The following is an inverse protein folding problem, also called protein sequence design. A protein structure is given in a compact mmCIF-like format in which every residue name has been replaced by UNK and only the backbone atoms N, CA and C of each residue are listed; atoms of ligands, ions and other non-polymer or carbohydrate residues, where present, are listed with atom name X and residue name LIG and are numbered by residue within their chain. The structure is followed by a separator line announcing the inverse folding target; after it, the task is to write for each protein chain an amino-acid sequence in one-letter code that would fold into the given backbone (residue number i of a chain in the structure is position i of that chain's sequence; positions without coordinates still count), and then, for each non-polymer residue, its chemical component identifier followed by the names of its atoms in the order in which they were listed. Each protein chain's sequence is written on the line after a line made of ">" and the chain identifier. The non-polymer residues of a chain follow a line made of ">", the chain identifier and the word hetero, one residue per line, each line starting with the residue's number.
data_IF_770518196431
#
_entry.id   IF_770518196431
#
_cell.length_a   1.000
_cell.length_b   1.000
_cell.length_c   1.000
_cell.angle_alpha   90.00
_cell.angle_beta   90.00
_cell.angle_gamma   90.00
#
_symmetry.space_group_name_H-M   'P 1'
#
loop_
_entity.id
_entity.type
_entity.pdbx_description
1 polymer ?
#
# COMPACT_ATOMS: atom_id res chain seq x y z
N UNK A 1 -4.63 -2.16 68.31
CA UNK A 1 -3.66 -2.36 66.76
C UNK A 1 -5.22 -2.24 65.71
N UNK A 2 -6.13 -3.62 66.00
CA UNK A 2 -6.61 -3.96 65.32
C UNK A 2 -8.29 -2.88 65.31
N UNK A 3 -8.47 -2.64 66.07
CA UNK A 3 -9.45 -1.20 66.51
C UNK A 3 -9.27 0.06 65.70
N UNK A 4 -8.47 0.48 65.64
CA UNK A 4 -7.67 1.76 64.90
C UNK A 4 -7.31 1.77 63.74
N UNK A 5 -7.18 0.17 63.22
CA UNK A 5 -7.17 0.00 61.50
C UNK A 5 -8.74 -0.08 60.68
N UNK A 6 -9.36 -0.76 61.81
CA UNK A 6 -10.87 -0.66 61.47
C UNK A 6 -11.61 0.61 61.18
N UNK A 7 -11.44 1.96 61.74
CA UNK A 7 -11.90 2.73 62.44
C UNK A 7 -10.66 4.02 61.21
N UNK A 8 -9.49 3.25 60.72
CA UNK A 8 -9.11 4.21 59.50
C UNK A 8 -9.40 3.55 58.09
N UNK A 9 -10.13 2.78 57.81
CA UNK A 9 -10.98 1.64 56.96
C UNK A 9 -12.54 2.07 56.32
N UNK A 10 -13.23 2.99 57.47
CA UNK A 10 -14.23 2.92 57.47
C UNK A 10 -14.00 4.60 57.07
N UNK A 11 -13.26 5.51 57.35
CA UNK A 11 -13.13 6.70 57.42
C UNK A 11 -12.63 6.87 55.89
N UNK A 12 -11.75 5.75 55.45
CA UNK A 12 -11.53 5.94 53.83
C UNK A 12 -12.99 5.49 52.95
N UNK A 13 -13.72 4.43 53.79
CA UNK A 13 -14.83 4.12 53.00
C UNK A 13 -15.55 4.96 52.69
N UNK A 14 -16.23 6.08 54.14
CA UNK A 14 -16.56 7.46 53.59
C UNK A 14 -16.42 8.48 52.38
N UNK A 15 -15.27 8.63 52.66
CA UNK A 15 -14.75 9.65 51.42
C UNK A 15 -14.42 9.56 50.09
N UNK A 16 -15.20 8.04 49.69
CA UNK A 16 -15.09 7.40 48.78
C UNK A 16 -16.92 8.32 47.92
N UNK A 17 -17.99 8.41 48.81
CA UNK A 17 -19.32 9.07 48.52
C UNK A 17 -19.31 10.65 47.92
N UNK A 18 -18.18 10.92 48.73
CA UNK A 18 -18.13 12.42 47.95
C UNK A 18 -17.59 12.24 46.92
N UNK A 19 -17.68 11.79 45.91
CA UNK A 19 -17.92 11.88 44.51
C UNK A 19 -18.32 13.13 43.93
N UNK A 20 -18.09 13.99 42.94
CA UNK A 20 -18.54 15.13 42.63
C UNK A 20 -19.93 14.95 42.02
N UNK A 21 -20.57 16.04 42.88
CA UNK A 21 -21.96 16.95 42.61
C UNK A 21 -21.48 17.03 41.14
N UNK A 22 -21.30 16.88 39.96
CA UNK A 22 -21.22 17.63 38.97
C UNK A 22 -22.49 18.77 38.97
N UNK A 23 -21.79 20.05 39.18
CA UNK A 23 -22.45 21.14 38.99
C UNK A 23 -23.53 21.21 37.95
N UNK A 24 -24.65 20.58 37.98
CA UNK A 24 -25.74 20.73 37.15
C UNK A 24 -26.61 21.76 36.60
N UNK A 25 -25.41 22.30 37.40
CA UNK A 25 -25.54 24.18 36.68
C UNK A 25 -25.11 24.86 35.51
N UNK A 26 -25.68 23.72 34.18
CA UNK A 26 -25.17 24.30 33.07
C UNK A 26 -26.17 24.96 33.17
N UNK A 27 -25.66 26.58 33.06
CA UNK A 27 -26.48 27.63 32.87
C UNK A 27 -26.88 27.42 31.42
N UNK A 28 -28.26 26.78 30.49
CA UNK A 28 -28.41 27.27 29.43
C UNK A 28 -28.68 28.25 29.04
N UNK A 29 -27.91 29.26 28.19
CA UNK A 29 -27.94 30.55 27.94
C UNK A 29 -28.75 30.71 26.89
N UNK A 30 -29.27 29.55 26.09
CA UNK A 30 -29.94 29.29 24.74
C UNK A 30 -31.63 29.89 25.21
N UNK A 31 -31.91 30.66 24.93
CA UNK A 31 -33.24 31.37 24.70
C UNK A 31 -33.61 29.92 23.72
N UNK A 32 -34.06 29.32 24.24
CA UNK A 32 -35.32 28.09 23.47
C UNK A 32 -36.74 28.89 22.69
N UNK A 33 -37.22 29.83 22.92
CA UNK A 33 -38.18 31.10 22.53
C UNK A 33 -37.58 31.00 20.93
N UNK A 34 -36.20 31.15 20.74
CA UNK A 34 -35.62 32.36 19.75
C UNK A 34 -36.58 31.57 18.12
N UNK A 35 -36.49 32.31 17.33
CA UNK A 35 -36.95 32.23 16.26
C UNK A 35 -35.91 31.23 15.19
N UNK A 36 -36.26 30.34 14.36
CA UNK A 36 -35.22 29.89 13.56
C UNK A 36 -34.18 30.97 12.90
N UNK A 37 -32.75 30.56 12.91
CA UNK A 37 -32.47 31.80 12.30
C UNK A 37 -32.63 32.09 10.73
N UNK A 38 -32.41 32.76 10.41
CA UNK A 38 -32.21 33.63 8.85
C UNK A 38 -31.95 32.57 7.83
N UNK A 39 -32.33 32.02 6.52
CA UNK A 39 -31.35 31.25 6.07
C UNK A 39 -30.20 31.67 5.10
N UNK A 40 -29.23 31.11 4.82
CA UNK A 40 -28.24 31.78 4.10
C UNK A 40 -28.55 31.74 2.21
N UNK A 41 -27.99 32.68 1.85
CA UNK A 41 -28.16 33.17 0.93
C UNK A 41 -26.94 33.89 -0.11
N UNK A 42 -27.32 33.97 -1.64
CA UNK A 42 -26.17 34.17 -2.73
C UNK A 42 -25.26 32.91 -2.72
N UNK A 43 -26.21 32.13 -2.72
CA UNK A 43 -25.59 30.58 -3.19
C UNK A 43 -24.99 30.19 -4.12
N UNK A 44 -23.21 29.54 -4.43
CA UNK A 44 -22.95 29.22 -5.50
C UNK A 44 -22.14 27.83 -5.31
N UNK A 45 -22.18 26.95 -6.48
CA UNK A 45 -21.73 25.91 -6.25
C UNK A 45 -20.71 25.43 -7.19
N UNK A 46 -19.90 24.62 -6.53
CA UNK A 46 -18.55 24.73 -7.23
C UNK A 46 -18.51 23.29 -7.07
N UNK A 47 -18.79 22.62 -8.15
CA UNK A 47 -19.01 21.12 -8.75
C UNK A 47 -16.97 20.69 -8.01
N UNK A 48 -17.15 19.35 -7.58
CA UNK A 48 -15.86 18.51 -7.32
C UNK A 48 -16.01 17.10 -8.32
N UNK A 49 -14.61 16.77 -7.89
CA UNK A 49 -14.96 14.95 -8.25
C UNK A 49 -15.86 14.45 -7.00
N UNK A 50 -16.73 14.01 -7.55
CA UNK A 50 -17.57 12.98 -6.71
C UNK A 50 -18.09 13.84 -5.47
N UNK A 51 -18.41 15.10 -5.68
CA UNK A 51 -18.59 16.16 -4.87
C UNK A 51 -19.01 17.58 -5.44
N UNK A 52 -19.45 18.48 -4.32
CA UNK A 52 -19.46 19.80 -4.55
C UNK A 52 -18.69 20.65 -2.80
N UNK A 53 -18.43 22.15 -3.25
CA UNK A 53 -18.37 23.02 -2.37
C UNK A 53 -19.59 23.56 -3.07
N UNK A 54 -20.57 23.98 -1.55
CA UNK A 54 -21.22 24.79 -1.37
C UNK A 54 -20.74 26.43 -0.85
N UNK A 55 -20.88 27.50 -1.71
CA UNK A 55 -20.33 28.74 -1.16
C UNK A 55 -21.58 29.08 -0.81
N UNK A 56 -21.70 29.86 0.53
CA UNK A 56 -23.03 31.23 0.46
C UNK A 56 -22.76 32.26 1.57
N UNK A 57 -23.59 32.88 1.31
CA UNK A 57 -23.03 34.32 2.51
C UNK A 57 -24.04 33.70 3.76
N UNK A 58 -23.29 34.68 4.79
CA UNK A 58 -23.75 33.56 6.14
C UNK A 58 -24.87 35.53 7.01
N UNK A 59 -26.09 35.04 6.92
CA UNK A 59 -26.77 36.08 7.64
C UNK A 59 -26.34 36.76 8.97
N UNK A 60 -26.75 38.09 9.05
CA UNK A 60 -26.95 38.58 9.91
C UNK A 60 -27.23 38.09 11.09
N UNK A 61 -27.48 37.26 12.06
CA UNK A 61 -28.48 36.66 13.20
C UNK A 61 -27.68 36.11 14.15
N UNK A 62 -27.67 36.84 15.59
CA UNK A 62 -27.31 36.31 16.73
C UNK A 62 -27.48 34.66 17.42
N UNK A 63 -28.72 34.58 16.93
CA UNK A 63 -28.70 33.40 17.16
C UNK A 63 -28.55 31.85 16.16
N UNK A 64 -27.80 32.51 15.20
CA UNK A 64 -26.81 31.45 14.34
C UNK A 64 -25.97 30.47 14.61
N UNK A 65 -25.95 29.43 14.66
CA UNK A 65 -24.70 28.48 15.12
C UNK A 65 -24.18 27.94 13.95
N UNK A 66 -24.70 26.90 13.34
CA UNK A 66 -24.05 26.28 12.43
C UNK A 66 -25.09 26.33 10.65
N UNK A 67 -24.35 25.82 9.80
CA UNK A 67 -25.18 25.88 8.65
C UNK A 67 -25.31 24.32 8.47
N UNK A 68 -26.21 23.60 7.90
CA UNK A 68 -26.02 22.03 7.48
C UNK A 68 -26.44 21.74 6.06
N UNK A 69 -25.70 20.97 5.80
CA UNK A 69 -26.48 20.22 4.52
C UNK A 69 -27.18 18.59 4.55
N UNK A 70 -28.50 18.21 4.20
CA UNK A 70 -28.72 17.20 3.95
C UNK A 70 -29.12 16.39 2.65
N UNK A 71 -28.79 15.73 2.32
CA UNK A 71 -28.57 15.26 0.98
C UNK A 71 -28.28 13.57 0.52
N UNK A 72 -29.05 13.29 -0.11
CA UNK A 72 -29.02 11.74 -0.72
C UNK A 72 -27.76 11.05 -2.01
N UNK A 73 -27.07 10.51 -1.57
CA UNK A 73 -26.05 9.48 -2.15
C UNK A 73 -26.55 8.85 -3.26
N UNK A 74 -26.08 8.38 -4.56
CA UNK A 74 -26.11 7.59 -5.52
C UNK A 74 -26.75 6.12 -5.15
N UNK A 75 -26.18 6.00 -3.55
CA UNK A 75 -26.65 4.35 -3.08
C UNK A 75 -27.66 4.35 -2.27
N UNK A 76 -28.87 5.69 -2.32
CA UNK A 76 -29.64 6.31 -1.30
C UNK A 76 -29.29 6.13 0.03
N UNK A 77 -28.62 6.65 0.36
CA UNK A 77 -28.11 7.00 1.16
C UNK A 77 -27.96 8.07 2.04
N UNK A 78 -29.03 8.47 2.75
CA UNK A 78 -28.90 10.37 3.85
C UNK A 78 -27.62 10.91 4.35
N UNK A 79 -27.07 11.89 3.79
CA UNK A 79 -25.95 12.13 4.65
C UNK A 79 -25.94 13.88 5.02
N UNK A 80 -25.38 14.05 6.46
CA UNK A 80 -25.62 15.46 6.63
C UNK A 80 -24.26 15.95 7.33
N UNK A 81 -23.66 17.02 6.48
CA UNK A 81 -22.62 17.95 7.07
C UNK A 81 -22.89 18.78 7.69
N UNK A 82 -22.00 19.32 8.39
CA UNK A 82 -22.13 21.29 8.88
C UNK A 82 -20.98 21.52 8.88
N UNK A 83 -21.25 22.75 8.74
CA UNK A 83 -20.35 24.02 8.89
C UNK A 83 -20.50 25.05 9.94
N UNK A 84 -19.90 25.36 10.54
CA UNK A 84 -19.88 26.68 11.42
C UNK A 84 -20.06 27.87 10.90
N UNK A 85 -21.12 28.16 11.61
CA UNK A 85 -20.95 30.00 11.94
C UNK A 85 -19.69 31.40 11.04
N UNK A 86 -18.51 30.25 11.23
CA UNK A 86 -17.14 31.19 10.95
C UNK A 86 -16.96 30.55 9.49
N UNK A 87 -17.59 30.16 9.05
CA UNK A 87 -17.55 29.39 7.44
C UNK A 87 -18.51 29.20 6.56
N UNK A 88 -18.58 29.85 5.57
CA UNK A 88 -19.28 30.09 4.64
C UNK A 88 -19.19 29.05 3.31
N UNK A 89 -18.87 27.89 3.63
CA UNK A 89 -18.49 27.04 2.59
C UNK A 89 -19.02 25.65 3.28
N UNK A 90 -19.73 24.88 2.36
CA UNK A 90 -19.88 23.50 3.09
C UNK A 90 -19.95 22.40 2.06
N UNK A 91 -18.59 21.32 1.87
CA UNK A 91 -18.77 20.14 1.42
C UNK A 91 -19.32 19.32 1.30
N UNK A 92 -19.90 18.72 0.07
CA UNK A 92 -20.84 17.84 0.10
C UNK A 92 -20.41 16.87 -0.85
N UNK A 93 -19.98 15.31 -0.22
CA UNK A 93 -19.58 14.91 -0.98
C UNK A 93 -19.92 13.06 -1.22
N UNK A 94 -19.57 11.96 -2.00
CA UNK A 94 -19.95 10.63 -1.72
C UNK A 94 -20.91 10.53 -2.73
N UNK A 95 -20.98 11.28 -3.55
CA UNK A 95 -21.71 10.72 -4.95
C UNK A 95 -20.83 10.04 -5.98
N UNK A 96 -21.37 8.92 -6.26
CA UNK A 96 -20.92 8.28 -6.99
C UNK A 96 -20.96 8.22 -8.70
N UNK A 97 -21.70 9.15 -9.50
CA UNK A 97 -22.05 9.43 -10.43
C UNK A 97 -21.96 10.82 -10.64
N UNK A 98 -21.90 11.06 -11.76
CA UNK A 98 -22.53 13.03 -12.43
C UNK A 98 -24.19 13.42 -12.77
N UNK A 99 -24.86 12.65 -12.16
CA UNK A 99 -25.98 13.35 -12.26
C UNK A 99 -25.99 14.11 -11.24
N UNK A 100 -27.35 14.95 -11.56
CA UNK A 100 -28.01 16.13 -10.56
C UNK A 100 -28.62 15.51 -9.37
N UNK A 101 -28.20 15.78 -8.45
CA UNK A 101 -28.60 15.63 -7.05
C UNK A 101 -29.08 17.21 -6.04
N UNK A 102 -30.18 16.93 -5.44
CA UNK A 102 -30.75 17.76 -4.83
C UNK A 102 -30.09 17.96 -3.17
N UNK A 103 -29.69 18.93 -2.44
CA UNK A 103 -29.02 19.38 -1.02
C UNK A 103 -29.86 20.76 -0.58
N UNK A 104 -30.25 19.99 0.86
CA UNK A 104 -31.30 20.63 1.47
C UNK A 104 -30.31 21.22 2.36
N UNK A 105 -30.11 22.65 2.29
CA UNK A 105 -29.10 23.74 3.26
C UNK A 105 -30.54 24.50 4.15
N UNK A 106 -29.83 24.13 5.88
CA UNK A 106 -30.94 24.63 6.77
C UNK A 106 -29.08 25.60 7.75
N UNK A 107 -30.19 26.66 7.86
CA UNK A 107 -29.48 27.10 8.88
C UNK A 107 -29.93 26.98 10.26
N UNK A 108 -29.20 27.01 11.14
CA UNK A 108 -29.97 25.94 12.65
C UNK A 108 -29.18 26.95 13.63
N UNK A 109 -30.15 26.90 14.47
CA UNK A 109 -29.87 28.44 15.99
C UNK A 109 -29.52 27.52 16.80
N UNK A 110 -28.69 28.45 17.80
CA UNK A 110 -28.26 27.32 18.64
C UNK A 110 -29.20 27.18 19.55
N UNK A 111 -30.48 27.03 19.46
CA UNK A 111 -31.54 26.32 20.12
C UNK A 111 -32.33 25.09 19.43
N UNK A 112 -31.26 25.52 18.06
CA UNK A 112 -31.38 23.85 17.33
C UNK A 112 -32.67 23.66 16.74
N UNK A 113 -33.34 25.11 16.49
CA UNK A 113 -34.43 25.03 15.54
C UNK A 113 -33.87 25.37 13.87
N UNK A 114 -34.26 24.97 13.15
CA UNK A 114 -34.08 25.16 12.02
C UNK A 114 -34.67 25.90 10.87
N UNK A 115 -34.04 26.72 9.98
CA UNK A 115 -35.00 27.41 8.99
C UNK A 115 -35.33 26.32 8.27
N UNK A 116 -36.52 27.06 6.75
CA UNK A 116 -36.97 26.61 5.73
C UNK A 116 -35.89 25.91 5.07
N UNK A 117 -36.12 24.81 4.44
CA UNK A 117 -34.64 24.49 3.39
C UNK A 117 -34.70 25.47 2.51
N UNK A 118 -32.72 25.09 2.02
CA UNK A 118 -33.09 25.77 0.42
C UNK A 118 -32.08 25.16 -0.37
N UNK A 119 -32.68 24.94 -1.16
CA UNK A 119 -33.29 23.79 -1.76
C UNK A 119 -31.82 23.85 -3.12
N UNK A 120 -30.48 23.39 -3.38
CA UNK A 120 -29.25 23.61 -4.10
C UNK A 120 -29.46 22.35 -4.94
N UNK A 121 -29.29 22.08 -6.20
CA UNK A 121 -29.08 21.68 -7.45
C UNK A 121 -27.19 21.27 -7.21
N UNK A 122 -26.96 20.28 -6.81
CA UNK A 122 -25.67 19.64 -7.11
C UNK A 122 -25.27 18.70 -8.63
N UNK A 123 -24.51 19.16 -9.31
CA UNK A 123 -23.78 18.79 -10.31
C UNK A 123 -22.67 17.86 -10.23
N UNK A 124 -21.95 17.23 -9.65
CA UNK A 124 -20.70 16.59 -9.25
C UNK A 124 -19.88 16.33 -10.75
N UNK A 125 -18.64 16.38 -10.47
CA UNK A 125 -17.63 16.22 -11.40
C UNK A 125 -17.48 14.71 -11.36
N UNK A 126 -16.75 13.76 -12.31
CA UNK A 126 -16.67 12.32 -12.70
C UNK A 126 -15.70 12.02 -10.87
N UNK A 127 -16.47 11.37 -10.32
CA UNK A 127 -16.09 10.96 -9.18
C UNK A 127 -14.67 9.65 -9.56
N UNK A 128 -13.40 10.29 -8.32
CA UNK A 128 -12.63 9.54 -8.61
C UNK A 128 -12.58 7.83 -8.54
N UNK A 129 -13.50 6.99 -7.76
CA UNK A 129 -13.64 5.54 -8.20
C UNK A 129 -14.34 5.37 -9.23
N UNK A 130 -14.43 6.79 -10.44
CA UNK A 130 -14.79 5.90 -11.89
C UNK A 130 -13.71 6.27 -12.86
N UNK A 131 -12.87 7.38 -12.51
CA UNK A 131 -11.60 7.92 -13.19
C UNK A 131 -10.67 6.71 -12.74
N UNK A 132 -10.53 6.13 -11.87
CA UNK A 132 -9.35 4.93 -11.07
C UNK A 132 -9.76 3.75 -12.07
N UNK A 133 -11.22 2.85 -12.21
CA UNK A 133 -11.68 2.06 -12.59
C UNK A 133 -11.47 1.88 -14.20
N UNK A 134 -11.51 3.23 -14.60
CA UNK A 134 -11.05 3.35 -16.39
C UNK A 134 -9.95 3.17 -16.43
N UNK A 135 -9.12 3.42 -15.73
CA UNK A 135 -7.37 2.84 -15.53
C UNK A 135 -7.46 1.31 -15.56
N UNK A 136 -8.34 0.20 -15.11
CA UNK A 136 -8.28 -0.81 -14.88
C UNK A 136 -7.37 -1.67 -15.60
N UNK A 137 -6.70 -2.40 -14.98
CA UNK A 137 -6.07 -3.36 -16.24
C UNK A 137 -5.44 -4.87 -15.31
N UNK A 138 -6.07 -5.86 -16.31
CA UNK A 138 -6.47 -7.31 -15.11
C UNK A 138 -5.24 -8.24 -16.11
N UNK A 139 -3.87 -8.78 -15.63
CA UNK A 139 -3.43 -9.47 -16.19
C UNK A 139 -3.24 -10.89 -16.16
N UNK A 140 -2.75 -11.90 -16.72
CA UNK A 140 -2.08 -13.07 -16.11
C UNK A 140 -0.72 -12.75 -15.83
N UNK A 141 -0.15 -13.30 -14.38
CA UNK A 141 1.20 -13.49 -14.62
C UNK A 141 1.55 -14.88 -13.88
N UNK A 142 2.85 -14.92 -13.05
CA UNK A 142 2.94 -16.42 -12.67
C UNK A 142 2.49 -16.39 -11.61
N UNK A 143 1.91 -17.84 -11.70
CA UNK A 143 0.99 -18.38 -10.86
C UNK A 143 -0.27 -17.63 -10.17
N UNK A 144 -0.75 -16.91 -11.56
CA UNK A 144 -1.79 -16.10 -10.78
C UNK A 144 -2.47 -14.98 -11.76
N UNK A 145 -2.34 -14.10 -11.53
CA UNK A 145 -3.31 -12.52 -11.84
C UNK A 145 -2.32 -11.36 -11.54
N UNK A 146 -2.23 -10.41 -12.16
CA UNK A 146 -2.18 -8.92 -11.76
C UNK A 146 -2.95 -8.22 -12.25
N UNK A 147 -3.01 -7.16 -10.76
CA UNK A 147 -4.23 -5.91 -11.18
C UNK A 147 -3.14 -4.54 -11.00
N UNK A 148 -3.46 -4.05 -11.66
CA UNK A 148 -2.79 -2.42 -11.98
C UNK A 148 -4.06 -1.42 -12.22
N UNK A 149 -3.45 -0.24 -11.19
CA UNK A 149 -4.38 1.22 -11.57
C UNK A 149 -3.69 2.43 -10.88
N UNK A 150 -4.49 3.44 -11.92
CA UNK A 150 -3.73 4.62 -11.31
C UNK A 150 -4.92 5.61 -10.51
N UNK A 151 -4.25 6.33 -9.23
CA UNK A 151 -5.01 6.65 -8.35
C UNK A 151 -4.31 8.04 -7.90
N UNK A 152 -4.55 9.02 -8.74
CA UNK A 152 -3.97 10.40 -8.43
C UNK A 152 -4.33 10.99 -7.59
N UNK A 153 -5.52 11.13 -7.22
CA UNK A 153 -5.85 11.56 -6.44
C UNK A 153 -6.25 11.19 -4.31
N UNK A 154 -5.18 9.57 -4.84
CA UNK A 154 -5.28 8.73 -3.49
C UNK A 154 -6.82 8.81 -2.59
N UNK A 155 -8.12 8.68 -3.48
CA UNK A 155 -8.67 8.07 -2.87
C UNK A 155 -8.81 6.97 -2.27
N UNK A 156 -9.47 6.60 -1.05
CA UNK A 156 -9.97 5.96 -0.36
C UNK A 156 -10.35 4.59 -1.32
N UNK A 157 -10.00 3.38 -1.67
CA UNK A 157 -10.23 2.09 -2.42
C UNK A 157 -10.28 0.89 -1.81
N UNK A 158 -11.49 0.04 -2.32
CA UNK A 158 -11.26 -1.28 -1.73
C UNK A 158 -11.03 -1.93 -3.29
N UNK A 159 -10.71 -2.29 -3.89
CA UNK A 159 -10.08 -3.70 -4.84
C UNK A 159 -10.93 -4.98 -4.99
N UNK A 160 -11.96 -4.95 -5.08
CA UNK A 160 -12.70 -5.81 -4.75
C UNK A 160 -12.37 -7.44 -5.90
N UNK A 161 -11.68 -8.47 -5.87
CA UNK A 161 -11.50 -9.43 -6.84
C UNK A 161 -11.68 -10.84 -6.49
N UNK A 162 -13.04 -11.18 -7.16
CA UNK A 162 -13.41 -12.23 -7.05
C UNK A 162 -13.40 -13.48 -8.85
N UNK A 163 -13.14 -14.87 -7.69
CA UNK A 163 -13.14 -15.73 -8.95
C UNK A 163 -14.06 -16.56 -9.35
N UNK A 164 -14.51 -17.60 -10.56
CA UNK A 164 -15.30 -18.61 -10.93
C UNK A 164 -14.30 -19.65 -10.59
N UNK A 165 -14.20 -20.44 -9.31
CA UNK A 165 -13.62 -21.15 -9.04
C UNK A 165 -14.02 -22.72 -9.88
N UNK A 166 -15.43 -22.59 -9.90
CA UNK A 166 -16.35 -24.16 -10.46
C UNK A 166 -16.31 -24.22 -12.11
N UNK A 167 -16.43 -22.61 -12.47
CA UNK A 167 -16.73 -22.71 -14.10
C UNK A 167 -18.06 -22.58 -14.63
N UNK A 168 -18.88 -22.18 -13.35
CA UNK A 168 -20.26 -21.91 -13.27
C UNK A 168 -21.21 -20.92 -13.59
N UNK A 169 -20.23 -19.52 -13.44
CA UNK A 169 -20.96 -18.60 -13.87
C UNK A 169 -20.87 -17.86 -12.03
N UNK A 170 -20.78 -18.38 -10.86
CA UNK A 170 -21.00 -18.12 -9.47
C UNK A 170 -19.27 -17.20 -9.16
N UNK A 171 -19.46 -16.08 -9.09
CA UNK A 171 -18.01 -15.39 -8.77
C UNK A 171 -18.23 -16.03 -7.03
N UNK A 172 -16.96 -16.07 -6.18
CA UNK A 172 -16.56 -15.68 -5.06
C UNK A 172 -15.36 -14.82 -4.88
N UNK A 173 -15.89 -14.10 -3.81
CA UNK A 173 -14.69 -13.43 -3.03
C UNK A 173 -13.27 -13.84 -3.10
N UNK A 174 -12.19 -13.46 -3.83
CA UNK A 174 -11.08 -14.16 -3.89
C UNK A 174 -10.23 -13.34 -2.55
N UNK A 175 -10.10 -12.05 -2.58
CA UNK A 175 -9.61 -11.45 -1.70
C UNK A 175 -10.43 -9.50 -2.15
N UNK A 176 -10.02 -8.81 -1.27
CA UNK A 176 -10.57 -7.37 -0.92
C UNK A 176 -9.04 -6.55 -0.47
N UNK A 177 -8.35 -5.76 -1.67
CA UNK A 177 -7.36 -5.08 -1.08
C UNK A 177 -7.65 -3.71 -1.22
N UNK A 178 -7.59 -3.10 0.11
CA UNK A 178 -7.94 -1.61 0.30
C UNK A 178 -6.41 -0.70 0.37
N UNK A 179 -6.29 0.32 -0.22
CA UNK A 179 -5.86 1.30 -1.07
C UNK A 179 -5.77 3.03 -0.98
N UNK A 180 -4.74 3.78 -1.33
CA UNK A 180 -5.11 5.27 -1.31
C UNK A 180 -3.97 5.61 -1.93
N UNK A 181 -3.08 4.28 -2.34
CA UNK A 181 -1.61 4.61 -3.49
C UNK A 181 -1.99 5.58 -4.40
N UNK A 182 -1.07 6.16 -4.94
CA UNK A 182 -1.09 7.13 -6.34
C UNK A 182 -1.35 5.90 -7.47
N UNK A 183 -0.45 5.12 -7.42
CA UNK A 183 -0.25 3.91 -8.56
C UNK A 183 -0.39 2.33 -7.30
N UNK A 184 -1.39 1.26 -8.32
CA UNK A 184 -2.06 0.22 -7.83
C UNK A 184 -1.03 -0.64 -7.82
N UNK A 185 -0.53 -1.55 -7.28
CA UNK A 185 0.02 -2.87 -8.24
C UNK A 185 0.01 -4.27 -7.70
N UNK A 186 -0.80 -5.05 -7.57
CA UNK A 186 -0.65 -5.79 -7.09
C UNK A 186 -0.79 -7.62 -7.56
N UNK A 187 -0.35 -8.52 -7.56
CA UNK A 187 -0.17 -9.84 -7.83
C UNK A 187 -1.30 -11.13 -7.13
N UNK A 188 -2.00 -11.45 -7.32
CA UNK A 188 -2.62 -12.65 -6.13
C UNK A 188 -2.07 -13.89 -7.24
N UNK A 189 -1.54 -15.07 -6.68
CA UNK A 189 -0.61 -15.81 -6.47
C UNK A 189 -1.26 -17.48 -6.02
N UNK A 190 -0.90 -18.34 -6.29
CA UNK A 190 -1.40 -20.11 -5.77
C UNK A 190 -2.32 -20.46 -6.29
N UNK A 191 -2.15 -20.15 -8.06
CA UNK A 191 -3.35 -20.48 -8.80
C UNK A 191 -2.48 -21.66 -10.15
N UNK A 192 -3.34 -22.64 -10.18
CA UNK A 192 -2.53 -23.46 -11.08
C UNK A 192 -3.17 -23.20 -12.37
N UNK A 193 -2.22 -23.19 -13.25
CA UNK A 193 -1.86 -22.88 -14.57
C UNK A 193 -2.95 -23.50 -15.59
N UNK A 194 -4.55 -23.82 -15.07
CA UNK A 194 -5.78 -23.50 -15.89
C UNK A 194 -6.52 -22.20 -15.96
N UNK A 195 -7.11 -21.95 -16.88
CA UNK A 195 -8.03 -20.65 -17.28
C UNK A 195 -8.78 -20.67 -16.43
N UNK A 196 -9.39 -19.55 -15.82
CA UNK A 196 -9.92 -19.15 -14.75
C UNK A 196 -10.81 -17.72 -15.49
N UNK A 197 -12.30 -17.99 -14.99
CA UNK A 197 -12.80 -16.64 -15.05
C UNK A 197 -12.75 -15.30 -13.78
N UNK A 198 -12.17 -14.13 -14.05
CA UNK A 198 -12.13 -13.47 -13.03
C UNK A 198 -13.10 -12.30 -12.97
N UNK A 199 -13.22 -11.78 -11.72
CA UNK A 199 -14.36 -10.16 -11.99
C UNK A 199 -13.76 -9.42 -10.88
N UNK A 200 -13.63 -7.91 -11.21
CA UNK A 200 -13.19 -6.88 -10.39
C UNK A 200 -13.38 -6.07 -10.14
N UNK A 201 -14.26 -5.40 -9.51
CA UNK A 201 -14.72 -3.75 -9.04
C UNK A 201 -14.07 -3.16 -7.87
N UNK A 202 -14.49 -1.97 -8.22
CA UNK A 202 -14.07 -1.03 -6.96
C UNK A 202 -14.83 -0.99 -5.99
N UNK A 203 -15.18 -0.61 -5.06
CA UNK A 203 -16.13 0.23 -3.84
C UNK A 203 -14.65 1.74 -3.20
N UNK A 204 -15.94 2.34 -2.85
CA UNK A 204 -15.18 3.73 -2.18
C UNK A 204 -15.25 3.22 -0.73
N UNK A 205 -14.95 3.98 0.17
CA UNK A 205 -15.70 4.58 1.32
C UNK A 205 -16.99 5.40 1.69
N UNK A 206 -17.80 5.33 0.42
CA UNK A 206 -19.46 5.52 0.61
C UNK A 206 -20.16 4.39 0.09
N UNK A 207 -19.62 3.56 -0.27
CA UNK A 207 -19.52 2.39 -0.86
C UNK A 207 -20.48 2.35 -2.21
N UNK A 208 -20.49 3.72 -2.96
CA UNK A 208 -20.08 3.37 -4.58
C UNK A 208 -19.73 2.20 -4.78
N UNK A 209 -19.60 1.61 -6.08
CA UNK A 209 -19.52 0.77 -6.45
C UNK A 209 -19.47 0.82 -7.98
N UNK A 210 -18.55 0.24 -8.61
CA UNK A 210 -18.31 0.19 -10.01
C UNK A 210 -18.99 -0.94 -10.45
N UNK A 211 -18.98 -1.39 -12.03
CA UNK A 211 -19.55 -1.97 -12.89
C UNK A 211 -18.43 -3.55 -12.27
N UNK A 212 -18.67 -4.55 -12.55
CA UNK A 212 -17.58 -5.91 -12.93
C UNK A 212 -16.91 -5.55 -13.99
N UNK A 213 -15.56 -5.76 -13.97
CA UNK A 213 -14.63 -6.05 -15.32
C UNK A 213 -14.44 -7.51 -15.42
N UNK A 214 -14.89 -7.92 -16.46
CA UNK A 214 -14.62 -10.13 -16.34
C UNK A 214 -14.17 -10.26 -17.13
N UNK A 215 -12.88 -11.22 -16.92
CA UNK A 215 -12.09 -11.41 -17.79
C UNK A 215 -11.43 -12.95 -17.29
N UNK A 216 -11.09 -13.65 -18.52
CA UNK A 216 -10.99 -15.06 -18.30
C UNK A 216 -9.37 -15.25 -18.80
N UNK A 217 -8.47 -15.69 -17.64
CA UNK A 217 -7.25 -15.51 -17.53
C UNK A 217 -6.71 -17.00 -17.52
N UNK A 218 -5.53 -17.52 -18.52
CA UNK A 218 -4.48 -18.49 -17.68
C UNK A 218 -3.23 -18.25 -17.04
N UNK A 219 -3.21 -18.39 -15.46
CA UNK A 219 -1.97 -18.24 -14.64
C UNK A 219 -0.82 -18.80 -15.61
N UNK A 220 0.33 -17.58 -15.96
CA UNK A 220 1.48 -18.60 -15.95
C UNK A 220 2.30 -19.53 -14.92
N UNK A 221 2.73 -20.18 -15.62
CA UNK A 221 3.31 -21.76 -14.65
C UNK A 221 4.85 -21.26 -13.97
N UNK A 222 4.42 -20.97 -12.79
CA UNK A 222 6.16 -21.10 -12.16
C UNK A 222 6.35 -22.17 -10.69
N UNK A 223 7.99 -22.42 -11.40
CA UNK A 223 8.54 -22.84 -9.88
C UNK A 223 9.79 -22.42 -9.18
N UNK A 224 10.08 -23.01 -8.00
CA UNK A 224 11.11 -22.41 -7.62
C UNK A 224 12.08 -22.86 -8.37
N UNK A 225 13.40 -22.27 -8.35
CA UNK A 225 14.34 -23.00 -9.64
C UNK A 225 15.46 -23.64 -8.34
N UNK A 226 15.84 -24.51 -9.17
CA UNK A 226 17.26 -26.02 -8.20
C UNK A 226 17.82 -25.05 -8.07
N UNK A 227 18.15 -25.16 -6.55
CA UNK A 227 19.52 -24.09 -6.36
C UNK A 227 20.74 -25.43 -6.26
N UNK A 228 20.49 -26.10 -6.61
CA UNK A 228 21.69 -27.23 -6.57
C UNK A 228 22.56 -26.96 -7.82
N UNK A 229 21.81 -26.48 -9.24
CA UNK A 229 22.44 -26.29 -10.15
C UNK A 229 23.25 -25.02 -10.27
N UNK A 230 22.48 -24.10 -9.13
CA UNK A 230 23.47 -23.08 -9.26
C UNK A 230 24.61 -22.77 -8.44
N UNK A 231 26.00 -21.40 -9.47
CA UNK A 231 26.77 -21.51 -9.35
C UNK A 231 27.47 -19.88 -8.72
N UNK A 232 28.08 -19.89 -7.65
CA UNK A 232 28.64 -18.25 -7.50
C UNK A 232 29.65 -17.86 -9.24
N UNK A 233 29.68 -16.91 -9.42
CA UNK A 233 30.08 -16.37 -10.93
C UNK A 233 31.66 -15.22 -10.36
N UNK A 234 32.76 -15.46 -10.40
CA UNK A 234 33.75 -14.40 -9.85
C UNK A 234 33.80 -13.76 -11.12
N UNK A 235 33.85 -13.16 -11.28
CA UNK A 235 33.88 -12.04 -12.91
C UNK A 235 35.10 -10.43 -12.35
N UNK A 236 35.69 -10.12 -13.09
CA UNK A 236 36.29 -9.13 -12.85
C UNK A 236 35.84 -7.87 -12.99
N UNK A 237 35.72 -7.18 -11.67
CA UNK A 237 34.88 -5.96 -11.34
C UNK A 237 33.94 -6.08 -10.46
N UNK A 238 33.61 -7.98 -10.11
CA UNK A 238 32.54 -8.18 -9.15
C UNK A 238 32.95 -7.74 -7.89
N UNK A 239 32.23 -7.54 -6.66
CA UNK A 239 32.46 -7.98 -5.44
C UNK A 239 32.28 -9.41 -4.28
N UNK A 240 33.38 -10.32 -5.35
CA UNK A 240 33.48 -11.69 -4.86
C UNK A 240 34.35 -11.90 -3.30
N UNK A 241 35.12 -10.97 -3.68
CA UNK A 241 36.08 -10.92 -2.00
C UNK A 241 35.01 -10.54 -0.45
N UNK A 242 34.85 -11.73 0.18
CA UNK A 242 34.09 -12.27 1.24
C UNK A 242 35.35 -11.81 2.74
N UNK A 243 34.22 -11.53 3.57
CA UNK A 243 34.43 -11.76 4.92
C UNK A 243 34.79 -13.21 5.57
N UNK A 244 35.97 -13.95 5.89
CA UNK A 244 36.19 -15.33 6.12
C UNK A 244 34.97 -15.88 6.28
N UNK A 245 34.65 -16.89 5.82
CA UNK A 245 33.28 -18.17 6.39
C UNK A 245 32.20 -17.78 5.83
N UNK A 246 31.97 -16.62 4.84
CA UNK A 246 31.00 -15.90 4.42
C UNK A 246 30.84 -15.24 2.62
N UNK A 247 31.26 -16.89 2.21
CA UNK A 247 31.39 -17.29 0.76
C UNK A 247 29.63 -16.51 -0.08
N UNK A 248 29.91 -16.07 -1.11
CA UNK A 248 28.57 -15.99 -1.75
C UNK A 248 27.95 -17.09 -2.53
N UNK A 249 28.16 -18.40 -2.41
CA UNK A 249 27.25 -20.22 -2.43
C UNK A 249 26.26 -19.97 -0.76
N UNK A 250 26.64 -19.20 -0.15
CA UNK A 250 25.56 -19.36 1.09
C UNK A 250 24.14 -18.29 1.18
N UNK A 251 24.07 -17.70 0.01
CA UNK A 251 23.03 -17.02 -0.37
C UNK A 251 21.62 -17.89 -1.40
N UNK A 252 22.49 -19.43 -1.08
CA UNK A 252 21.47 -20.37 -2.28
C UNK A 252 21.75 -21.71 -1.32
N UNK A 253 22.50 -21.84 -0.35
CA UNK A 253 23.07 -23.14 0.21
C UNK A 253 21.68 -23.78 1.10
N UNK A 254 20.34 -22.71 1.54
CA UNK A 254 19.29 -22.97 2.51
C UNK A 254 19.48 -23.02 3.63
N UNK A 255 20.61 -22.19 3.61
CA UNK A 255 21.12 -22.05 5.34
C UNK A 255 20.51 -20.86 5.91
N UNK A 256 20.17 -20.85 7.43
CA UNK A 256 19.35 -19.94 7.87
C UNK A 256 20.47 -19.28 9.25
N UNK A 257 20.86 -18.29 9.82
CA UNK A 257 21.17 -17.96 11.10
C UNK A 257 22.73 -17.38 11.18
N UNK A 258 23.22 -17.05 11.94
CA UNK A 258 24.75 -16.37 12.02
C UNK A 258 25.80 -17.07 10.96
N UNK A 259 25.61 -18.34 10.78
CA UNK A 259 26.73 -19.26 10.25
C UNK A 259 26.32 -19.57 8.96
N UNK A 260 25.47 -18.87 8.65
CA UNK A 260 24.63 -19.12 7.33
C UNK A 260 24.45 -18.00 5.92
N UNK A 261 25.36 -16.97 5.79
CA UNK A 261 25.14 -15.97 4.94
C UNK A 261 26.08 -15.32 4.30
N UNK A 262 25.81 -14.58 3.19
CA UNK A 262 27.24 -13.99 2.45
C UNK A 262 27.72 -12.60 2.92
N UNK A 263 28.68 -12.45 3.46
CA UNK A 263 28.94 -11.00 3.40
C UNK A 263 30.31 -10.44 3.02
N UNK A 264 30.10 -9.16 1.69
CA UNK A 264 31.33 -8.86 0.75
C UNK A 264 32.38 -8.52 2.35
N UNK A 265 33.55 -7.76 1.61
CA UNK A 265 34.06 -7.17 2.43
C UNK A 265 33.76 -5.89 2.54
N UNK A 266 34.69 -5.15 2.67
CA UNK A 266 33.97 -3.35 2.42
C UNK A 266 34.79 -2.72 1.43
N UNK A 267 33.83 -2.54 0.35
CA UNK A 267 33.91 -1.69 -0.50
C UNK A 267 32.90 -0.72 -0.38
N UNK A 268 33.04 0.38 -1.66
CA UNK A 268 32.17 1.78 -2.40
C UNK A 268 31.36 0.70 -2.64
N UNK A 269 30.27 1.10 -2.27
CA UNK A 269 29.01 1.18 -3.73
C UNK A 269 29.35 1.78 -4.07
N UNK A 270 28.52 0.85 -5.65
CA UNK A 270 27.81 -0.04 -5.71
C UNK A 270 28.27 -1.22 -5.85
N UNK A 271 28.25 -2.31 -5.08
CA UNK A 271 28.44 -3.41 -4.84
C UNK A 271 27.83 -4.68 -5.84
N UNK A 272 28.41 -5.48 -6.55
CA UNK A 272 27.79 -6.38 -7.42
C UNK A 272 28.53 -7.67 -7.44
N UNK A 273 27.43 -8.85 -7.32
CA UNK A 273 27.36 -10.06 -7.41
C UNK A 273 26.80 -10.88 -8.36
N UNK A 274 27.37 -11.66 -8.96
CA UNK A 274 27.53 -12.81 -10.23
C UNK A 274 26.53 -14.09 -10.14
N UNK A 275 25.30 -14.77 -10.15
CA UNK A 275 25.10 -16.07 -10.49
C UNK A 275 24.91 -16.73 -11.37
N UNK A 276 25.15 -17.75 -11.76
CA UNK A 276 24.57 -18.84 -12.93
C UNK A 276 23.57 -19.66 -12.55
N UNK A 277 22.60 -19.50 -12.97
CA UNK A 277 21.03 -20.38 -12.80
C UNK A 277 21.30 -21.84 -13.43
N UNK A 278 22.23 -22.20 -13.97
CA UNK A 278 22.63 -23.68 -14.35
C UNK A 278 21.95 -23.60 -15.87
N UNK A 279 20.49 -23.27 -15.97
CA UNK A 279 20.16 -23.43 -17.47
C UNK A 279 18.94 -22.15 -17.86
N UNK A 280 18.86 -21.20 -19.24
CA UNK A 280 18.18 -20.27 -19.44
C UNK A 280 17.10 -20.57 -18.89
N UNK A 281 16.46 -19.36 -18.07
CA UNK A 281 14.71 -19.20 -17.53
C UNK A 281 14.55 -17.56 -17.55
N UNK A 282 13.23 -18.09 -17.42
CA UNK A 282 12.00 -16.59 -17.46
C UNK A 282 11.99 -16.38 -16.00
N UNK A 283 12.35 -15.54 -15.73
CA UNK A 283 12.03 -14.91 -14.08
C UNK A 283 10.73 -14.55 -13.94
N UNK A 284 10.13 -15.02 -12.34
CA UNK A 284 8.71 -14.71 -11.91
C UNK A 284 8.89 -13.43 -11.07
N UNK A 285 9.84 -13.98 -9.68
CA UNK A 285 10.24 -13.36 -8.61
C UNK A 285 11.73 -13.75 -7.71
N UNK A 286 11.83 -12.45 -7.22
CA UNK A 286 13.05 -13.18 -6.19
C UNK A 286 12.42 -13.00 -4.67
N UNK A 287 13.10 -13.69 -3.80
CA UNK A 287 13.13 -13.38 -2.62
C UNK A 287 14.35 -13.54 -1.74
N UNK A 288 14.21 -12.83 -1.00
CA UNK A 288 15.48 -12.61 -0.07
C UNK A 288 15.53 -12.61 1.50
N UNK A 289 15.97 -13.13 1.87
CA UNK A 289 15.81 -13.10 4.10
C UNK A 289 17.33 -12.20 4.16
N UNK A 290 16.53 -11.49 5.34
CA UNK A 290 17.81 -10.64 5.95
C UNK A 290 17.91 -11.32 6.97
N UNK A 291 19.55 -10.56 7.43
CA UNK A 291 19.63 -11.69 8.62
C UNK A 291 19.73 -11.04 9.42
N UNK A 292 19.40 -12.04 10.83
CA UNK A 292 18.51 -11.40 12.17
C UNK A 292 19.40 -10.33 12.77
N UNK A 293 20.35 -10.32 13.05
CA UNK A 293 21.04 -8.77 13.57
C UNK A 293 20.97 -7.47 13.07
N UNK A 294 20.43 -7.70 11.85
CA UNK A 294 20.67 -6.28 11.29
C UNK A 294 19.51 -5.94 10.06
N UNK A 295 18.19 -6.92 10.53
CA UNK A 295 17.23 -6.45 9.37
C UNK A 295 16.62 -5.08 9.65
N UNK A 296 16.71 -4.63 8.53
CA UNK A 296 16.07 -3.04 8.03
C UNK A 296 17.49 -2.26 8.61
N UNK A 297 18.47 -2.78 9.25
CA UNK A 297 19.55 -1.85 9.12
C UNK A 297 21.08 -2.64 8.37
N UNK A 298 22.40 -1.24 8.75
CA UNK A 298 23.31 -1.55 8.47
C UNK A 298 23.94 -1.97 6.85
N UNK A 299 24.57 -3.77 6.95
CA UNK A 299 24.90 -4.11 5.85
C UNK A 299 23.63 -4.33 4.67
N UNK A 300 22.45 -4.54 4.64
CA UNK A 300 21.52 -5.16 4.37
C UNK A 300 20.79 -4.30 2.86
N UNK A 301 20.85 -4.63 1.62
CA UNK A 301 20.54 -4.40 0.47
C UNK A 301 19.65 -3.68 0.81
N UNK A 302 19.30 -2.28 0.54
CA UNK A 302 17.44 -1.80 0.29
C UNK A 302 17.47 -1.27 -1.20
N UNK A 303 18.54 -0.59 -1.49
CA UNK A 303 18.08 -0.11 -3.73
C UNK A 303 19.41 -1.32 -4.41
N UNK A 304 18.39 -1.82 -5.03
CA UNK A 304 19.32 -2.73 -6.18
C UNK A 304 18.85 -2.90 -7.31
N UNK A 305 19.44 -3.43 -8.41
CA UNK A 305 19.64 -3.46 -9.42
C UNK A 305 19.73 -4.99 -9.89
N UNK A 306 18.40 -5.84 -10.52
CA UNK A 306 18.62 -7.20 -11.58
C UNK A 306 19.24 -7.13 -13.17
N UNK A 307 20.18 -7.76 -13.33
CA UNK A 307 20.53 -7.74 -14.68
C UNK A 307 20.83 -9.01 -14.73
N UNK A 308 20.52 -9.62 -15.82
CA UNK A 308 20.41 -10.91 -16.65
C UNK A 308 21.14 -10.85 -18.06
N UNK A 309 21.38 -11.88 -18.52
CA UNK A 309 22.34 -12.45 -19.53
C UNK A 309 22.40 -14.27 -19.69
N UNK A 310 22.19 -14.11 -21.22
CA UNK A 310 22.23 -15.94 -21.53
C UNK A 310 23.62 -16.16 -21.19
N UNK A 311 24.58 -15.04 -21.62
CA UNK A 311 25.89 -15.66 -21.97
C UNK A 311 26.89 -14.51 -21.04
N UNK A 312 27.90 -15.01 -20.76
CA UNK A 312 29.37 -14.40 -19.94
C UNK A 312 30.01 -14.15 -20.67
N UNK A 313 30.96 -13.10 -20.52
CA UNK A 313 32.83 -13.04 -20.94
C UNK A 313 33.56 -13.34 -19.64
N UNK A 314 34.30 -14.25 -19.62
CA UNK A 314 35.12 -14.59 -18.75
C UNK A 314 36.10 -14.05 -17.93
N UNK A 315 36.58 -12.85 -19.16
CA UNK A 315 37.12 -11.90 -18.76
C UNK A 315 36.61 -10.03 -18.51
N UNK A 316 35.54 -10.85 -18.00
CA UNK A 316 35.00 -9.33 -17.71
C UNK A 316 33.65 -9.36 -18.46
N UNK A 317 32.76 -8.54 -17.93
CA UNK A 317 31.47 -8.09 -18.62
C UNK A 317 31.26 -6.88 -18.06
N UNK A 318 32.04 -5.86 -17.70
CA UNK A 318 31.92 -4.61 -18.12
C UNK A 318 32.88 -3.81 -18.89
N UNK A 319 31.95 -2.76 -19.19
CA UNK A 319 32.62 -2.26 -20.32
C UNK A 319 34.14 -0.87 -19.72
N UNK A 320 33.60 -0.50 -18.97
CA UNK A 320 34.42 0.25 -17.88
C UNK A 320 34.38 -0.28 -16.31
N UNK A 321 35.14 -0.70 -16.06
CA UNK A 321 35.58 -1.89 -14.69
C UNK A 321 35.14 -0.75 -13.25
N UNK A 322 35.94 0.67 -13.52
CA UNK A 322 35.38 1.67 -12.68
C UNK A 322 34.18 2.72 -12.48
N UNK A 323 33.19 2.73 -13.85
CA UNK A 323 31.56 3.23 -13.54
C UNK A 323 30.82 1.85 -13.87
N UNK A 324 31.65 0.51 -13.58
CA UNK A 324 30.88 -0.46 -13.95
C UNK A 324 29.26 -0.57 -14.65
N UNK A 325 30.33 0.07 -15.88
CA UNK A 325 29.12 -0.17 -17.32
C UNK A 325 28.87 -0.98 -17.72
N UNK A 326 27.74 -1.71 -18.13
CA UNK A 326 28.39 -3.48 -18.24
C UNK A 326 28.10 -3.39 -19.91
N UNK A 327 28.27 -4.35 -20.42
CA UNK A 327 28.47 -4.58 -22.12
C UNK A 327 26.91 -5.01 -22.61
N UNK A 328 26.74 -4.73 -23.69
CA UNK A 328 25.14 -4.97 -24.23
C UNK A 328 24.69 -6.38 -24.03
N UNK A 329 25.56 -7.25 -23.75
CA UNK A 329 24.58 -8.86 -23.37
C UNK A 329 23.94 -8.87 -22.37
N UNK A 330 24.13 -7.45 -21.15
CA UNK A 330 23.64 -7.93 -19.61
C UNK A 330 22.23 -6.83 -20.09
N UNK A 331 20.98 -6.79 -19.93
CA UNK A 331 19.76 -6.29 -19.99
C UNK A 331 19.46 -6.15 -18.22
N UNK A 332 18.96 -4.85 -17.99
CA UNK A 332 18.47 -4.91 -16.85
C UNK A 332 17.07 -5.52 -17.09
N UNK A 333 16.84 -6.23 -15.71
CA UNK A 333 15.35 -6.94 -15.74
C UNK A 333 14.60 -6.05 -14.34
N UNK A 334 15.15 -5.87 -13.71
CA UNK A 334 14.39 -4.69 -12.73
C UNK A 334 15.27 -3.98 -12.09
N UNK A 335 14.89 -2.99 -10.96
CA UNK A 335 15.22 -2.17 -9.96
C UNK A 335 14.31 -2.16 -9.01
N UNK A 336 14.86 -2.78 -7.50
CA UNK A 336 13.87 -3.31 -6.25
C UNK A 336 14.63 -2.20 -5.01
N UNK A 337 13.52 -2.12 -4.52
CA UNK A 337 13.80 -1.57 -2.80
C UNK A 337 13.39 -2.20 -1.95
N UNK A 338 13.70 -2.44 -1.21
CA UNK A 338 13.04 -3.33 0.22
C UNK A 338 12.63 -1.96 0.97
N UNK A 339 11.62 -2.95 1.70
CA UNK A 339 10.92 -1.90 2.16
C UNK A 339 10.21 -2.85 3.86
N UNK A 340 10.20 -1.13 4.84
CA UNK A 340 9.87 -2.19 5.77
C UNK A 340 8.18 -2.19 5.91
N UNK A 341 7.54 -3.17 6.05
CA UNK A 341 5.82 -3.03 6.58
C UNK A 341 5.55 -2.09 7.35
N UNK A 342 5.79 -1.80 8.63
CA UNK A 342 5.87 -0.88 9.55
C UNK A 342 5.89 0.83 8.53
N UNK A 343 6.68 1.05 8.20
CA UNK A 343 7.09 2.32 7.17
C UNK A 343 8.13 2.66 8.21
N UNK A 344 8.20 4.00 8.49
CA UNK A 344 9.63 5.13 9.08
C UNK A 344 9.86 4.57 10.39
N UNK A 345 10.68 4.16 10.99
CA UNK A 345 10.65 4.30 12.64
C UNK A 345 11.60 2.80 13.29
N UNK A 346 11.11 2.61 14.43
CA UNK A 346 11.35 1.10 14.83
C UNK A 346 11.27 0.21 14.63
N UNK A 347 11.69 -0.90 14.49
CA UNK A 347 11.69 -2.40 13.98
C UNK A 347 10.84 -3.10 14.85
N UNK A 348 9.35 -3.25 14.30
CA UNK A 348 8.63 -4.11 15.21
C UNK A 348 8.35 -5.46 14.59
N UNK A 349 7.85 -6.02 15.81
CA UNK A 349 7.94 -8.08 15.49
C UNK A 349 6.84 -8.33 14.27
N UNK A 350 6.33 -7.28 13.44
CA UNK A 350 5.89 -7.70 11.98
C UNK A 350 6.85 -7.53 10.89
N UNK A 351 7.71 -6.59 11.18
CA UNK A 351 8.53 -6.05 10.23
C UNK A 351 10.03 -7.63 10.47
N UNK A 352 10.36 -8.09 11.61
CA UNK A 352 11.19 -8.98 12.02
C UNK A 352 10.75 -10.11 11.11
N UNK A 353 9.00 -10.65 11.44
CA UNK A 353 8.64 -11.48 11.22
C UNK A 353 8.37 -11.48 9.29
N UNK A 354 8.64 -10.45 9.12
CA UNK A 354 8.26 -10.68 7.47
C UNK A 354 9.88 -10.65 6.84
N UNK A 355 11.07 -10.01 7.19
CA UNK A 355 12.24 -10.37 7.30
C UNK A 355 12.96 -11.24 7.01
N UNK A 356 12.63 -11.98 8.33
CA UNK A 356 13.64 -12.57 8.29
C UNK A 356 12.70 -14.83 8.73
N UNK A 357 11.15 -14.48 8.65
CA UNK A 357 10.34 -15.82 8.21
C UNK A 357 9.68 -15.72 7.09
N UNK A 358 8.86 -14.93 6.89
CA UNK A 358 8.71 -14.86 4.92
C UNK A 358 9.29 -14.60 4.03
N UNK A 359 10.45 -13.71 4.34
CA UNK A 359 11.32 -13.49 3.35
C UNK A 359 10.90 -12.37 2.81
N UNK A 360 11.62 -11.16 2.05
CA UNK A 360 10.88 -10.10 1.25
C UNK A 360 11.08 -10.75 -0.45
N UNK A 361 9.14 -10.28 -0.89
CA UNK A 361 9.32 -10.40 -2.17
C UNK A 361 9.31 -9.72 -3.11
N UNK A 362 10.25 -9.61 -4.72
CA UNK A 362 10.65 -9.05 -5.78
C UNK A 362 10.04 -9.54 -6.61
N UNK A 363 8.85 -8.89 -7.08
CA UNK A 363 8.32 -9.88 -8.45
C UNK A 363 9.12 -9.16 -9.78
N UNK A 364 9.16 -9.71 -11.17
CA UNK A 364 9.93 -9.21 -12.14
C UNK A 364 8.04 -8.99 -12.97
N UNK A 365 8.02 -7.53 -13.18
CA UNK A 365 7.63 -7.29 -14.71
C UNK A 365 7.22 -8.50 -15.79
N UNK A 366 5.82 -8.96 -16.06
CA UNK A 366 5.95 -9.65 -17.04
C UNK A 366 6.60 -9.53 -18.67
N UNK A 367 7.27 -10.38 -19.36
CA UNK A 367 7.61 -10.28 -20.77
C UNK A 367 9.24 -9.91 -20.49
N UNK A 368 9.60 -9.91 -19.21
CA UNK A 368 11.42 -10.05 -19.05
C UNK A 368 12.03 -11.21 -19.70
N UNK A 369 13.15 -10.77 -20.74
CA UNK A 369 14.10 -11.70 -21.75
C UNK A 369 14.34 -12.93 -20.84
N UNK A 370 14.55 -14.24 -21.16
CA UNK A 370 15.51 -15.33 -20.74
C UNK A 370 16.64 -14.66 -20.11
N UNK A 371 17.31 -15.43 -18.97
CA UNK A 371 18.91 -15.20 -19.01
C UNK A 371 19.13 -16.82 -18.03
N UNK A 372 19.99 -16.99 -18.39
CA UNK A 372 21.05 -17.84 -17.24
C UNK A 372 21.90 -17.32 -16.29
N UNK A 373 22.41 -15.93 -16.63
CA UNK A 373 23.10 -15.36 -15.72
C UNK A 373 22.49 -13.95 -14.93
N UNK A 374 22.56 -14.02 -13.33
CA UNK A 374 22.21 -13.03 -12.72
C UNK A 374 22.94 -12.11 -12.29
N UNK A 375 23.33 -10.86 -12.45
CA UNK A 375 24.20 -10.13 -11.53
C UNK A 375 22.65 -9.47 -10.66
N UNK A 376 23.10 -9.12 -9.21
CA UNK A 376 22.77 -8.13 -8.45
C UNK A 376 23.31 -7.14 -7.88
N UNK A 377 23.23 -6.10 -8.32
CA UNK A 377 23.64 -4.75 -8.01
C UNK A 377 23.18 -3.93 -7.01
N UNK A 378 23.71 -3.96 -5.52
CA UNK A 378 23.72 -3.30 -4.95
C UNK A 378 23.67 -1.88 -4.88
N UNK A 379 22.48 -0.70 -5.05
CA UNK A 379 23.10 0.40 -5.29
C UNK A 379 23.05 1.70 -3.41
N UNK A 380 22.81 0.65 -2.87
CA UNK A 380 22.02 1.12 -1.28
C UNK A 380 21.96 0.03 -0.81
N UNK A 381 22.05 0.46 1.25
CA UNK A 381 22.09 -0.14 2.29
C UNK A 381 21.35 0.33 3.16
N UNK A 382 20.66 -0.14 4.14
CA UNK A 382 19.60 0.05 5.03
C UNK A 382 20.45 1.11 6.00
N UNK A 383 21.78 0.78 6.10
CA UNK A 383 22.67 1.55 7.23
C UNK A 383 23.57 2.86 6.71
N UNK A 384 23.73 2.40 4.83
CA UNK A 384 24.76 3.47 4.28
C UNK A 384 24.28 3.53 2.99
N UNK A 385 23.53 4.84 2.90
CA UNK A 385 23.05 5.17 1.95
C UNK A 385 24.30 5.37 0.46
N UNK A 386 25.14 5.52 0.89
CA UNK A 386 26.42 5.76 0.10
C UNK A 386 27.68 5.51 1.01
N UNK A 387 28.80 4.84 0.40
CA UNK A 387 29.86 5.32 0.69
C UNK A 387 30.63 3.54 0.93
N UNK A 388 31.22 3.47 1.93
CA UNK A 388 32.34 2.23 1.95
C UNK A 388 31.40 1.73 3.00
N UNK A 389 31.08 0.14 2.64
CA UNK A 389 30.54 -0.89 3.10
C UNK A 389 30.58 -2.42 3.32
N UNK A 390 29.88 -3.23 3.70
CA UNK A 390 29.44 -4.86 3.27
C UNK A 390 28.14 -4.84 2.91
N UNK A 391 28.41 -5.67 1.67
CA UNK A 391 26.66 -6.27 2.07
C UNK A 391 26.36 -7.56 2.54
N UNK A 392 25.78 -7.68 3.09
CA UNK A 392 25.12 -8.71 3.78
C UNK A 392 23.92 -8.88 3.16
N UNK A 393 23.48 -10.72 2.43
CA UNK A 393 22.73 -11.41 2.51
C UNK A 393 22.53 -12.66 3.06
N UNK A 394 21.52 -12.89 3.43
CA UNK A 394 20.87 -14.25 3.90
C UNK A 394 20.93 -15.55 3.02
N UNK A 395 19.61 -15.18 2.43
CA UNK A 395 19.25 -16.37 1.77
C UNK A 395 18.68 -15.78 0.39
N UNK A 396 18.54 -16.43 -0.79
CA UNK A 396 17.94 -16.15 -1.63
C UNK A 396 17.22 -17.62 -2.66
N UNK A 397 15.77 -17.05 -2.62
CA UNK A 397 15.28 -18.26 -3.73
C UNK A 397 14.72 -17.16 -5.04
N UNK A 398 14.76 -17.87 -5.96
CA UNK A 398 13.97 -17.14 -7.22
C UNK A 398 13.09 -18.17 -8.09
N UNK A 399 11.95 -18.25 -8.41
CA UNK A 399 11.14 -18.69 -8.71
C UNK A 399 10.88 -18.06 -10.48
N UNK A 400 10.55 -19.06 -11.62
CA UNK A 400 10.36 -18.66 -13.22
C UNK A 400 9.71 -19.56 -13.77
N UNK A 401 10.41 -20.16 -14.91
CA UNK A 401 9.66 -20.93 -15.74
C UNK A 401 11.24 -21.93 -16.65
N UNK A 402 11.36 -22.78 -16.80
CA UNK A 402 12.39 -22.98 -18.24
C UNK A 402 11.99 -22.47 -19.50
N UNK A 403 12.91 -21.97 -19.96
CA UNK A 403 12.99 -20.80 -21.43
C UNK A 403 12.28 -21.72 -22.17
N UNK A 404 12.46 -23.02 -22.55
CA UNK A 404 11.56 -24.13 -23.40
C UNK A 404 10.26 -24.65 -23.09
N UNK A 405 9.74 -24.12 -21.98
CA UNK A 405 8.21 -25.09 -21.68
C UNK A 405 7.11 -23.97 -22.16
#
# INVERSE_FOLDING_TARGET
>A
MKRILQLFILAHLSMIFWSCDQNENYIDYTDKNLPAPKQVYDVRVIPKNGGADIVYKIPKDPNLSYVKAVYETSVGKTWEVKSSYYTDTLKVEGFGDTNDYEVKLYSVGKNERESEPLIVAVKPLIPAIQSVYGTLAIAATFGGINIKLQNPERADLAVVVMVDSLDNGHFEELTTYYTAADKISFSLRGMNTKAKNFSVKLRDRWNNQTEQQLTTLTPLFEKELDKSKWRAVELPGDNFQYVENYPLRKIFDGGFGYCCLFATDRFLLPHTITLDLGSPVVLSRMKTWLHPEGAYQSSHPKDFEVWGATTINPDGDYIDVTSKTYRDNWVKLASFSSFKPSGPGEITPEDRDYALNRGEDFEYEPGIPEVRYIRIKTLNTWGIPSGSTQVVIQELSIWGQDANN
#
